data_IF_419091479117
#
_entry.id   IF_419091479117
#
_cell.length_a   1.000
_cell.length_b   1.000
_cell.length_c   1.000
_cell.angle_alpha   90.00
_cell.angle_beta   90.00
_cell.angle_gamma   90.00
#
_symmetry.space_group_name_H-M   'P 1'
#
loop_
_entity.id
_entity.type
_entity.pdbx_description
1 polymer ?
#
# COMPACT_ATOMS: atom_id res chain seq x y z
N UNK A 1 -2.17 8.21 18.47
CA UNK A 1 -1.49 7.30 17.91
C UNK A 1 -1.74 6.15 17.08
N UNK A 2 -1.25 6.50 15.74
CA UNK A 2 -1.72 5.53 14.85
C UNK A 2 -1.29 3.69 15.06
N UNK A 3 -1.89 3.15 15.35
CA UNK A 3 -1.79 1.75 15.77
C UNK A 3 -1.58 0.68 14.66
N UNK A 4 -0.54 -0.39 15.28
CA UNK A 4 -0.49 -0.99 14.01
C UNK A 4 -1.39 -1.72 13.49
N UNK A 5 -1.62 -1.53 11.78
CA UNK A 5 -2.70 -2.56 11.62
C UNK A 5 -2.10 -3.89 10.68
N UNK A 6 -3.37 -4.88 11.72
CA UNK A 6 -2.61 -5.73 10.46
C UNK A 6 -3.85 -6.06 9.07
N UNK A 7 -1.87 -5.99 8.33
CA UNK A 7 -2.52 -6.03 6.82
C UNK A 7 -1.80 -7.33 6.31
N UNK A 8 -1.45 -7.73 7.45
CA UNK A 8 -0.73 -9.79 6.97
C UNK A 8 -1.74 -10.29 6.02
N UNK A 9 -2.91 -9.90 6.05
CA UNK A 9 -3.86 -10.92 5.31
C UNK A 9 -4.54 -9.97 3.45
N UNK A 10 -3.74 -8.63 3.43
CA UNK A 10 -3.72 -8.27 1.98
C UNK A 10 -2.75 -8.91 1.49
N UNK A 11 -3.09 -9.86 0.42
CA UNK A 11 -2.50 -10.62 -0.70
C UNK A 11 -2.92 -9.97 -2.24
N UNK A 12 -1.42 -9.39 -2.67
CA UNK A 12 -1.68 -8.78 -3.93
C UNK A 12 -1.03 -10.04 -5.26
N UNK A 13 -1.80 -10.42 -5.51
CA UNK A 13 -1.38 -11.71 -6.73
C UNK A 13 -1.67 -10.90 -8.21
N UNK A 14 -0.70 -10.97 -9.11
CA UNK A 14 -0.34 -10.87 -10.76
C UNK A 14 -0.60 -12.28 -11.12
N UNK A 15 -1.19 -12.42 -12.10
CA UNK A 15 -1.00 -13.69 -13.08
C UNK A 15 -0.51 -13.68 -14.71
N UNK A 16 1.00 -12.75 -14.70
CA UNK A 16 2.12 -12.15 -15.25
C UNK A 16 1.73 -13.52 -16.43
N UNK A 17 2.07 -14.75 -16.10
CA UNK A 17 2.48 -15.48 -16.62
C UNK A 17 1.65 -16.21 -17.84
N UNK A 18 -0.15 -15.83 -17.44
CA UNK A 18 -1.27 -15.56 -18.04
C UNK A 18 -1.87 -14.55 -18.80
N UNK A 19 -1.04 -13.24 -18.72
CA UNK A 19 -0.92 -12.27 -19.28
C UNK A 19 -0.34 -11.76 -20.58
N UNK A 20 -1.23 -12.34 -21.99
CA UNK A 20 -0.35 -12.81 -22.71
C UNK A 20 -1.16 -11.71 -24.15
N UNK A 21 -0.02 -11.15 -25.23
CA UNK A 21 -0.64 -10.51 -26.24
C UNK A 21 -1.07 -8.60 -25.65
N UNK A 22 -2.21 -8.75 -25.91
CA UNK A 22 -2.93 -7.80 -25.43
C UNK A 22 -3.82 -7.69 -24.43
N UNK A 23 -3.77 -8.91 -23.61
CA UNK A 23 -4.06 -8.77 -21.96
C UNK A 23 -3.52 -7.87 -21.35
N UNK A 24 -4.30 -7.43 -20.31
CA UNK A 24 -3.65 -6.52 -18.50
C UNK A 24 -4.31 -7.63 -17.06
N UNK A 25 -3.13 -7.89 -16.52
CA UNK A 25 -3.71 -7.95 -15.34
C UNK A 25 -3.31 -7.01 -13.84
N UNK A 26 -4.14 -7.12 -13.07
CA UNK A 26 -3.90 -5.63 -12.05
C UNK A 26 -4.53 -5.85 -10.49
N UNK A 27 -3.59 -6.13 -9.89
CA UNK A 27 -3.97 -6.63 -8.34
C UNK A 27 -4.28 -5.01 -7.82
N UNK A 28 -5.46 -5.15 -6.71
CA UNK A 28 -5.36 -4.11 -6.04
C UNK A 28 -5.98 -4.48 -4.77
N UNK A 29 -5.43 -3.66 -3.71
CA UNK A 29 -5.21 -4.11 -2.28
C UNK A 29 -5.33 -2.27 -1.71
N UNK A 30 -6.07 -2.34 0.19
CA UNK A 30 -6.14 -1.51 0.65
C UNK A 30 -5.92 -1.28 2.02
N UNK A 31 -4.53 -0.44 2.31
CA UNK A 31 -4.34 0.00 3.61
C UNK A 31 -5.25 0.88 4.33
N UNK A 32 -5.96 1.57 3.60
CA UNK A 32 -6.90 2.54 4.43
C UNK A 32 -7.29 2.02 5.90
N UNK A 33 -7.30 1.11 6.21
CA UNK A 33 -7.32 0.76 7.88
C UNK A 33 -6.64 1.40 8.75
N UNK A 34 -5.34 1.61 8.24
CA UNK A 34 -4.18 2.14 8.95
C UNK A 34 -4.12 3.42 9.24
N UNK A 35 -5.65 3.97 8.18
CA UNK A 35 -5.69 5.50 8.75
C UNK A 35 -6.72 5.86 9.16
N UNK A 36 -7.42 4.38 9.30
CA UNK A 36 -9.39 4.32 9.55
C UNK A 36 -9.39 5.56 11.17
N UNK A 37 -8.79 5.14 12.20
CA UNK A 37 -8.45 5.82 13.44
C UNK A 37 -8.26 7.18 13.16
N UNK A 38 -7.75 7.85 12.30
CA UNK A 38 -7.44 8.93 12.02
C UNK A 38 -8.69 9.41 11.19
N UNK A 39 -9.23 9.22 10.31
CA UNK A 39 -10.31 9.43 9.83
C UNK A 39 -12.09 9.05 10.03
N UNK A 40 -12.17 8.47 11.07
CA UNK A 40 -13.20 8.48 12.07
C UNK A 40 -13.16 8.83 13.60
N UNK A 41 -12.48 9.90 14.00
CA UNK A 41 -12.40 10.23 15.04
C UNK A 41 -13.74 10.28 16.23
N UNK A 42 -13.67 10.34 17.01
CA UNK A 42 -14.69 9.87 18.41
C UNK A 42 -14.29 11.21 19.19
N UNK A 43 -15.32 12.31 18.86
CA UNK A 43 -14.94 13.47 19.71
C UNK A 43 -15.56 13.57 21.05
N UNK A 44 -16.55 13.05 21.36
CA UNK A 44 -17.54 12.79 23.15
C UNK A 44 -18.48 13.50 22.67
N UNK A 45 -18.57 14.32 23.88
CA UNK A 45 -19.37 15.22 24.14
C UNK A 45 -19.00 16.64 23.82
N UNK A 46 -18.08 16.75 23.61
CA UNK A 46 -17.22 18.24 23.52
C UNK A 46 -16.97 18.93 21.89
N UNK A 47 -18.08 17.87 20.92
CA UNK A 47 -18.30 18.13 19.79
C UNK A 47 -16.72 18.06 18.54
N UNK A 48 -16.57 18.08 17.48
CA UNK A 48 -15.86 17.54 16.00
C UNK A 48 -14.89 18.69 16.70
N UNK A 49 -13.66 17.97 16.65
CA UNK A 49 -12.33 18.76 17.35
C UNK A 49 -11.80 18.36 15.77
N UNK A 50 -10.46 18.93 15.64
CA UNK A 50 -9.58 18.78 14.32
C UNK A 50 -8.65 17.41 14.21
N UNK A 51 -8.79 16.08 13.30
CA UNK A 51 -7.73 15.49 13.09
C UNK A 51 -7.03 15.51 12.10
N UNK A 52 -6.19 15.31 12.00
CA UNK A 52 -5.20 15.99 10.54
C UNK A 52 -4.18 14.25 10.70
N UNK A 53 -4.35 13.34 9.49
CA UNK A 53 -3.67 12.43 9.14
C UNK A 53 -2.49 13.28 9.20
N UNK A 54 -1.52 12.84 10.19
CA UNK A 54 -0.05 13.39 10.19
C UNK A 54 0.82 13.26 8.82
N UNK A 55 1.99 14.20 8.44
CA UNK A 55 2.41 13.43 6.73
C UNK A 55 2.89 11.64 7.22
N UNK A 56 2.59 11.20 5.81
CA UNK A 56 2.86 9.71 5.89
C UNK A 56 4.10 9.49 4.53
N UNK A 57 4.84 8.76 4.71
CA UNK A 57 5.76 8.58 3.53
C UNK A 57 6.11 6.99 3.31
N UNK A 58 6.11 6.55 2.12
CA UNK A 58 6.53 5.53 1.51
C UNK A 58 7.92 5.25 1.57
N UNK A 59 8.45 4.28 1.93
CA UNK A 59 10.18 4.00 1.89
C UNK A 59 10.24 2.34 1.37
N UNK A 60 11.18 1.96 0.89
CA UNK A 60 11.37 0.52 0.18
C UNK A 60 12.61 0.57 1.19
N UNK A 61 12.49 -0.77 1.89
CA UNK A 61 13.73 -1.20 2.72
C UNK A 61 14.44 -1.97 2.37
N UNK A 62 13.59 -3.08 1.34
CA UNK A 62 14.41 -4.23 0.81
C UNK A 62 13.93 -4.09 -1.17
N UNK A 63 14.64 -3.74 -1.39
CA UNK A 63 14.24 -3.43 -3.58
C UNK A 63 14.02 -4.85 -4.05
N UNK A 64 14.23 -6.04 -3.15
CA UNK A 64 13.91 -7.14 -4.05
C UNK A 64 12.36 -7.38 -3.88
N UNK A 65 11.63 -7.21 -5.31
CA UNK A 65 10.77 -8.00 -5.00
C UNK A 65 10.35 -9.20 -5.17
N UNK A 66 10.92 -9.85 -5.05
CA UNK A 66 10.59 -11.45 -5.43
C UNK A 66 10.39 -11.75 -6.99
N UNK A 67 10.00 -10.62 -7.87
CA UNK A 67 9.50 -11.12 -8.77
C UNK A 67 10.38 -10.84 -10.35
N UNK A 68 10.57 -11.95 -10.99
CA UNK A 68 11.64 -11.98 -12.12
C UNK A 68 10.68 -12.11 -13.57
N UNK A 69 11.19 -10.86 -14.98
CA UNK A 69 10.90 -11.26 -16.08
C UNK A 69 12.49 -11.40 -17.14
N UNK A 70 12.11 -12.98 -17.67
CA UNK A 70 12.91 -13.24 -18.68
C UNK A 70 14.18 -13.80 -17.60
N UNK A 71 14.32 -14.29 -16.61
CA UNK A 71 15.24 -14.10 -15.43
C UNK A 71 16.49 -13.29 -15.21
N UNK A 72 15.82 -11.69 -15.35
CA UNK A 72 15.97 -10.33 -14.73
C UNK A 72 15.30 -10.47 -13.69
N UNK A 73 15.67 -9.61 -12.47
CA UNK A 73 14.95 -9.24 -11.44
C UNK A 73 14.34 -8.15 -11.69
N UNK A 74 13.15 -7.62 -10.86
CA UNK A 74 12.63 -6.57 -10.89
C UNK A 74 12.76 -5.93 -9.80
N UNK A 75 13.27 -4.82 -9.61
CA UNK A 75 13.62 -3.76 -8.19
C UNK A 75 12.42 -3.09 -8.03
N UNK A 76 12.64 -2.86 -6.29
CA UNK A 76 11.40 -1.89 -6.13
C UNK A 76 12.43 -0.52 -5.99
N UNK A 77 11.87 0.72 -6.57
CA UNK A 77 12.29 1.67 -6.37
C UNK A 77 11.55 3.26 -6.26
N UNK A 78 11.62 3.87 -5.05
CA UNK A 78 10.85 4.85 -4.57
C UNK A 78 11.04 5.98 -5.75
N UNK A 79 10.33 6.67 -6.68
CA UNK A 79 10.07 7.70 -7.31
C UNK A 79 9.06 8.97 -7.14
N UNK A 80 9.65 10.00 -6.76
CA UNK A 80 8.48 10.84 -5.82
C UNK A 80 7.64 10.12 -5.11
N UNK A 81 6.54 10.61 -4.63
CA UNK A 81 5.43 9.82 -3.90
C UNK A 81 4.88 8.56 -4.53
N UNK A 82 5.84 7.54 -5.60
CA UNK A 82 5.66 6.63 -5.73
C UNK A 82 6.44 5.14 -6.16
N UNK A 83 6.22 4.20 -5.66
CA UNK A 83 6.55 3.10 -5.56
C UNK A 83 6.37 2.02 -6.77
N UNK A 84 8.21 2.32 -7.74
CA UNK A 84 7.61 1.43 -9.00
C UNK A 84 9.15 0.82 -9.43
#
# INVERSE_FOLDING_TARGET
>A
TINAVADGSITLTTQDAQTIGSASDTATGSFAAAFLAAAVPSYGADGPGTTTVGSYSLSVTDSNSGLTSNGLAITLTKVGSDIV
#
